data_IF_978368019341
#
_entry.id   IF_978368019341
#
_cell.length_a   1.000
_cell.length_b   1.000
_cell.length_c   1.000
_cell.angle_alpha   90.00
_cell.angle_beta   90.00
_cell.angle_gamma   90.00
#
_symmetry.space_group_name_H-M   'P 1'
#
loop_
_entity.id
_entity.type
_entity.pdbx_description
1 polymer ?
#
# COMPACT_ATOMS: atom_id res chain seq x y z
N UNK A 1 35.19 -11.90 -17.27
CA UNK A 1 33.28 -11.38 -17.30
C UNK A 1 32.74 -12.47 -16.17
N UNK A 2 32.61 -12.15 -15.61
CA UNK A 2 31.32 -12.72 -14.37
C UNK A 2 30.08 -12.21 -14.88
N UNK A 3 29.26 -13.56 -15.14
CA UNK A 3 27.70 -12.99 -15.32
C UNK A 3 27.31 -13.44 -13.86
N UNK A 4 26.85 -11.95 -13.64
CA UNK A 4 25.57 -11.56 -12.34
C UNK A 4 24.71 -12.94 -12.82
N UNK A 5 23.59 -13.10 -11.57
CA UNK A 5 22.95 -13.89 -11.87
C UNK A 5 21.47 -13.58 -11.77
N UNK A 6 21.00 -13.54 -13.12
CA UNK A 6 19.77 -12.80 -13.16
C UNK A 6 18.87 -13.09 -12.20
N UNK A 7 18.51 -12.31 -11.29
CA UNK A 7 17.17 -12.38 -10.63
C UNK A 7 16.16 -13.38 -10.87
N UNK A 8 15.60 -14.29 -10.45
CA UNK A 8 14.70 -14.45 -11.54
C UNK A 8 13.23 -14.17 -10.96
N UNK A 9 12.91 -13.37 -12.21
CA UNK A 9 11.21 -12.53 -12.29
C UNK A 9 10.21 -14.46 -11.61
N UNK A 10 8.84 -13.39 -11.34
CA UNK A 10 8.38 -14.71 -10.81
C UNK A 10 7.54 -15.15 -12.74
N UNK A 11 8.00 -16.52 -12.81
CA UNK A 11 7.83 -17.18 -13.75
C UNK A 11 6.03 -17.26 -13.96
N UNK A 12 5.00 -16.49 -12.96
CA UNK A 12 3.80 -17.02 -13.22
C UNK A 12 2.65 -15.51 -12.80
N UNK A 13 2.12 -15.31 -13.81
CA UNK A 13 1.08 -14.16 -13.36
C UNK A 13 0.61 -14.67 -11.74
N UNK A 14 0.71 -13.65 -11.33
CA UNK A 14 -0.07 -13.46 -9.60
C UNK A 14 -1.33 -12.76 -9.90
N UNK A 15 -2.49 -13.42 -10.42
CA UNK A 15 -3.86 -12.71 -9.89
C UNK A 15 -3.84 -11.85 -9.03
N UNK A 16 -4.65 -10.71 -8.80
CA UNK A 16 -5.48 -10.42 -8.05
C UNK A 16 -6.97 -11.14 -7.92
N UNK A 17 -7.11 -11.90 -6.67
CA UNK A 17 -8.38 -12.31 -6.47
C UNK A 17 -9.20 -11.36 -5.78
N UNK A 18 -9.01 -11.03 -4.80
CA UNK A 18 -9.88 -10.10 -3.49
C UNK A 18 -8.94 -9.18 -3.19
N UNK A 19 -9.67 -8.06 -2.77
CA UNK A 19 -9.39 -6.85 -1.98
C UNK A 19 -10.04 -6.87 -1.03
N UNK A 20 -9.16 -6.40 0.30
CA UNK A 20 -10.12 -5.95 1.45
C UNK A 20 -9.85 -4.91 2.04
N UNK A 21 -10.88 -4.17 2.80
CA UNK A 21 -10.14 -2.93 3.95
C UNK A 21 -10.53 -3.05 4.51
N UNK A 22 -9.81 -2.06 5.61
CA UNK A 22 -10.05 -2.54 7.13
C UNK A 22 -9.87 -0.87 7.93
N UNK A 23 -10.81 -0.85 8.57
CA UNK A 23 -10.40 0.58 9.42
C UNK A 23 -10.26 0.03 10.86
N UNK A 24 -9.10 0.58 11.13
CA UNK A 24 -8.37 -0.13 12.71
C UNK A 24 -8.33 1.13 13.68
N UNK A 25 -8.72 1.20 15.32
CA UNK A 25 -8.36 2.48 15.52
C UNK A 25 -7.52 1.92 16.88
N UNK A 26 -6.40 2.63 16.49
CA UNK A 26 -5.55 2.34 17.51
C UNK A 26 -5.37 3.46 18.47
N UNK A 27 -5.43 3.44 19.90
CA UNK A 27 -5.15 4.23 20.58
C UNK A 27 -3.50 4.71 20.23
N UNK A 28 -3.03 6.14 20.99
CA UNK A 28 -1.99 6.64 21.04
C UNK A 28 -0.88 5.94 22.25
N UNK A 29 0.05 6.09 22.56
CA UNK A 29 0.99 5.10 23.96
C UNK A 29 1.04 6.32 25.27
N UNK A 30 0.94 7.38 24.34
CA UNK A 30 0.59 9.20 25.36
C UNK A 30 -0.21 10.12 24.05
N UNK A 31 -0.46 10.95 24.85
CA UNK A 31 -1.48 12.07 24.17
C UNK A 31 -0.37 12.59 22.83
N UNK A 32 -0.31 13.01 21.62
CA UNK A 32 0.12 13.51 20.94
C UNK A 32 -0.21 15.00 20.21
N UNK A 33 0.51 16.29 21.10
CA UNK A 33 0.44 17.54 20.45
C UNK A 33 0.93 18.30 19.45
N UNK A 34 0.17 18.26 18.74
CA UNK A 34 0.13 19.09 17.64
C UNK A 34 -0.52 21.01 17.79
N UNK A 35 -0.50 21.21 16.96
CA UNK A 35 -0.28 22.97 17.19
C UNK A 35 -1.93 22.97 17.07
N UNK A 36 -3.05 22.48 16.51
CA UNK A 36 -4.27 22.91 16.20
C UNK A 36 -5.00 21.93 17.34
N UNK A 37 -4.38 20.36 17.46
CA UNK A 37 -4.97 19.49 18.59
C UNK A 37 -4.49 18.59 19.36
N UNK A 38 -5.08 18.00 19.73
CA UNK A 38 -4.08 16.82 20.68
C UNK A 38 -4.81 15.21 20.46
N UNK A 39 -4.09 14.74 19.77
CA UNK A 39 -4.58 13.03 19.48
C UNK A 39 -4.13 11.83 20.16
N UNK A 40 -5.06 11.61 20.31
CA UNK A 40 -5.05 10.37 21.91
C UNK A 40 -5.53 9.11 20.77
N UNK A 41 -5.83 9.18 19.68
CA UNK A 41 -5.87 7.88 18.86
C UNK A 41 -5.84 8.24 17.34
N UNK A 42 -5.72 7.60 16.55
CA UNK A 42 -5.53 7.32 14.97
C UNK A 42 -6.08 6.56 14.47
N UNK A 43 -7.01 6.73 13.37
CA UNK A 43 -7.81 5.57 12.38
C UNK A 43 -6.81 5.38 11.42
N UNK A 44 -6.55 4.39 11.63
CA UNK A 44 -5.48 3.73 10.04
C UNK A 44 -6.62 2.91 8.87
N UNK A 45 -6.59 3.23 7.76
CA UNK A 45 -7.10 2.73 7.23
C UNK A 45 -6.21 1.38 6.51
N UNK A 46 -6.58 -0.47 6.42
CA UNK A 46 -5.57 -1.11 6.18
C UNK A 46 -6.35 -1.58 4.64
N UNK A 47 -5.37 -2.33 3.77
CA UNK A 47 -5.79 -3.22 2.53
C UNK A 47 -5.08 -4.78 2.51
N UNK A 48 -6.09 -4.95 1.81
CA UNK A 48 -5.31 -6.28 1.99
C UNK A 48 -5.38 -6.88 0.29
N UNK A 49 -4.16 -7.50 -0.57
CA UNK A 49 -4.65 -7.98 -2.00
C UNK A 49 -4.29 -9.23 -1.43
N UNK A 50 -5.28 -10.41 -2.42
CA UNK A 50 -4.87 -11.24 -2.19
C UNK A 50 -4.76 -12.13 -3.42
N UNK A 51 -3.57 -12.69 -3.25
CA UNK A 51 -3.34 -13.45 -5.08
C UNK A 51 -3.49 -14.94 -5.48
N UNK A 52 -3.85 -15.06 -6.95
CA UNK A 52 -3.73 -16.56 -6.82
C UNK A 52 -2.60 -17.74 -6.38
N UNK A 53 -1.76 -16.86 -6.48
CA UNK A 53 -0.60 -17.68 -5.78
C UNK A 53 -0.23 -18.26 -4.11
N UNK A 54 -1.31 -17.57 -3.55
CA UNK A 54 -1.76 -17.75 -2.10
C UNK A 54 -0.94 -16.66 -1.29
N UNK A 55 -0.12 -15.59 -2.08
CA UNK A 55 0.81 -14.33 -1.30
C UNK A 55 -0.62 -13.56 -1.16
N UNK A 56 -0.08 -12.82 0.36
CA UNK A 56 -1.29 -11.33 0.02
C UNK A 56 -0.30 -10.25 0.61
N UNK A 57 -0.47 -9.22 0.18
CA UNK A 57 0.24 -7.84 0.59
C UNK A 57 -0.34 -6.93 1.05
N UNK A 58 0.05 -6.67 2.13
CA UNK A 58 -0.67 -5.30 3.00
C UNK A 58 -0.35 -4.20 2.71
N UNK A 59 -1.21 -3.52 2.75
CA UNK A 59 -0.96 -1.55 2.57
C UNK A 59 -2.18 -1.18 3.56
N UNK A 60 -1.67 0.41 3.65
CA UNK A 60 -1.65 1.06 4.84
C UNK A 60 -2.20 2.31 4.41
N UNK A 61 -2.92 3.24 4.93
CA UNK A 61 -3.15 5.01 4.57
C UNK A 61 -3.76 5.69 5.81
N UNK A 62 -3.66 6.30 6.22
CA UNK A 62 -3.75 7.46 7.18
C UNK A 62 -3.72 8.64 7.04
N UNK A 63 -4.64 9.44 7.80
CA UNK A 63 -4.16 11.00 7.89
C UNK A 63 -4.41 11.52 9.49
N UNK A 64 -3.63 12.70 9.96
CA UNK A 64 -3.73 13.34 11.36
C UNK A 64 -4.91 13.78 11.07
N UNK A 65 -6.08 13.45 12.37
CA UNK A 65 -6.75 14.11 12.44
C UNK A 65 -7.86 14.21 11.37
N UNK A 66 -8.38 12.88 10.56
CA UNK A 66 -8.96 12.98 9.13
C UNK A 66 -8.88 13.87 8.61
N UNK A 67 -10.00 14.49 7.84
CA UNK A 67 -9.68 15.99 6.99
C UNK A 67 -9.20 17.36 7.59
N UNK A 68 -8.81 17.52 8.96
CA UNK A 68 -8.00 18.52 9.08
C UNK A 68 -6.61 18.99 8.60
N UNK A 69 -5.98 18.06 7.64
CA UNK A 69 -4.72 18.24 7.48
C UNK A 69 -4.37 17.55 5.51
N UNK A 70 -6.34 17.43 5.30
CA UNK A 70 -5.94 16.67 3.75
C UNK A 70 -7.30 16.72 2.84
N UNK A 71 -7.71 16.17 1.80
CA UNK A 71 -8.81 16.49 1.65
C UNK A 71 -9.31 14.89 1.31
N UNK A 72 -8.60 13.59 2.28
CA UNK A 72 -8.92 12.43 2.43
C UNK A 72 -8.57 12.11 3.38
N UNK A 73 -9.64 11.19 4.00
CA UNK A 73 -9.78 10.27 5.52
C UNK A 73 -9.59 8.77 5.36
N UNK A 74 -9.95 8.50 6.58
CA UNK A 74 -9.54 6.74 6.58
C UNK A 74 -10.41 5.99 6.18
N UNK A 75 -11.93 6.83 6.03
CA UNK A 75 -13.45 6.45 5.80
C UNK A 75 -13.47 6.67 4.21
N UNK A 76 -13.01 7.90 3.86
CA UNK A 76 -12.98 8.19 2.03
C UNK A 76 -11.83 7.29 1.25
N UNK A 77 -10.67 6.96 2.07
CA UNK A 77 -9.92 5.82 1.61
C UNK A 77 -10.26 4.82 1.30
N UNK A 78 -11.29 4.13 2.60
CA UNK A 78 -11.31 3.07 2.28
C UNK A 78 -12.75 3.24 1.34
N UNK A 79 -14.00 3.59 1.08
CA UNK A 79 -14.53 3.92 -0.04
C UNK A 79 -14.50 3.87 -1.34
N UNK A 80 -12.91 5.00 -1.10
CA UNK A 80 -12.77 4.76 -2.89
C UNK A 80 -12.09 3.33 -3.36
N UNK A 81 -11.10 2.59 -2.28
CA UNK A 81 -10.78 1.65 -2.42
C UNK A 81 -11.93 0.58 -3.01
N UNK A 82 -12.69 0.68 -2.40
CA UNK A 82 -13.84 -0.79 -2.24
C UNK A 82 -14.57 -0.40 -3.71
N UNK A 83 -15.28 0.77 -3.86
CA UNK A 83 -15.89 1.19 -5.06
C UNK A 83 -15.10 1.45 -6.21
N UNK A 84 -14.09 2.01 -6.73
CA UNK A 84 -13.40 2.55 -7.86
C UNK A 84 -12.34 1.61 -7.58
N UNK A 85 -11.00 1.25 -6.85
CA UNK A 85 -10.18 0.56 -6.80
C UNK A 85 -9.75 -0.89 -7.33
N UNK A 86 -10.96 -1.54 -6.57
CA UNK A 86 -11.00 -2.83 -6.56
C UNK A 86 -11.44 -3.57 -7.53
N UNK A 87 -12.47 -2.69 -8.57
CA UNK A 87 -12.93 -3.13 -10.20
C UNK A 87 -11.83 -3.14 -10.65
N UNK A 88 -10.84 -2.46 -10.63
CA UNK A 88 -9.63 -2.24 -11.69
C UNK A 88 -8.75 -3.51 -11.01
N UNK A 89 -8.22 -3.65 -10.14
CA UNK A 89 -7.69 -4.14 -9.17
C UNK A 89 -7.27 -5.91 -9.81
N UNK A 90 -8.88 -6.48 -9.35
CA UNK A 90 -9.62 -7.44 -9.58
C UNK A 90 -9.30 -8.26 -10.64
N UNK A 91 -8.61 -9.06 -10.84
CA UNK A 91 -8.42 -9.75 -12.46
C UNK A 91 -6.99 -9.58 -12.71
N UNK A 92 -6.26 -8.36 -12.27
CA UNK A 92 -4.72 -7.67 -12.91
C UNK A 92 -3.78 -8.83 -12.44
N UNK A 93 -2.90 -8.73 -13.28
CA UNK A 93 -1.26 -9.54 -12.53
C UNK A 93 -0.86 -8.26 -11.41
N UNK A 94 -0.29 -8.58 -10.46
CA UNK A 94 0.16 -8.05 -9.45
C UNK A 94 1.54 -7.26 -9.79
N UNK A 95 2.07 -8.38 -10.47
CA UNK A 95 3.37 -8.12 -10.36
C UNK A 95 3.97 -7.00 -10.95
N UNK A 96 2.67 -6.76 -11.92
CA UNK A 96 2.89 -5.31 -12.82
C UNK A 96 2.53 -3.94 -11.80
N UNK A 97 3.34 -3.62 -10.64
CA UNK A 97 2.48 -2.37 -9.79
C UNK A 97 2.79 -0.96 -10.91
N UNK A 98 3.68 -0.87 -11.19
CA UNK A 98 3.68 0.41 -12.26
C UNK A 98 2.49 0.60 -13.28
N UNK A 99 2.49 -0.64 -14.07
CA UNK A 99 1.20 -0.59 -14.92
C UNK A 99 -0.33 -0.37 -14.00
N UNK A 100 -0.20 -1.06 -13.32
CA UNK A 100 -1.56 -1.39 -12.56
C UNK A 100 -1.35 0.27 -11.40
N UNK A 101 -0.57 0.99 -10.84
CA UNK A 101 -0.86 2.90 -10.82
C UNK A 101 -1.07 3.38 -11.67
N UNK A 102 -0.56 3.18 -13.21
CA UNK A 102 -0.57 4.20 -13.81
C UNK A 102 -2.37 4.24 -14.49
N UNK A 103 -2.96 2.69 -14.22
CA UNK A 103 -4.23 2.56 -14.68
C UNK A 103 -4.89 3.48 -14.06
N UNK A 104 -4.73 3.13 -12.49
CA UNK A 104 -5.82 3.90 -11.16
C UNK A 104 -5.52 4.97 -11.43
N UNK A 105 -4.11 5.99 -11.95
CA UNK A 105 -4.32 7.63 -11.97
C UNK A 105 -4.69 7.90 -13.09
N UNK A 106 -4.97 7.16 -14.45
CA UNK A 106 -5.88 7.48 -15.03
C UNK A 106 -7.23 7.40 -15.02
N UNK A 107 -7.58 6.38 -14.28
CA UNK A 107 -8.94 6.26 -14.09
C UNK A 107 -9.68 7.03 -13.14
N UNK A 108 -8.68 7.37 -11.72
CA UNK A 108 -9.60 7.47 -10.67
C UNK A 108 -8.17 9.45 -10.32
N UNK A 109 -9.22 10.32 -10.32
CA UNK A 109 -8.26 11.81 -9.88
C UNK A 109 -7.51 11.73 -8.33
N UNK A 110 -7.03 12.49 -8.03
CA UNK A 110 -6.26 12.64 -6.65
C UNK A 110 -6.60 11.10 -5.61
N UNK A 111 -7.23 10.97 -4.96
CA UNK A 111 -6.76 9.79 -3.80
C UNK A 111 -5.74 9.43 -3.95
N UNK A 112 -4.90 10.62 -3.23
CA UNK A 112 -3.32 9.66 -2.96
C UNK A 112 -2.96 9.13 -2.39
N UNK A 113 -3.77 9.06 -0.66
CA UNK A 113 -3.02 8.15 0.23
C UNK A 113 -3.64 6.75 -0.24
N UNK A 114 -5.14 6.77 -0.45
CA UNK A 114 -5.62 5.32 -0.79
C UNK A 114 -4.98 4.63 -2.33
N UNK A 115 -4.12 5.41 -2.91
CA UNK A 115 -3.46 4.90 -3.48
C UNK A 115 -1.84 4.50 -3.39
N UNK A 116 -1.23 5.33 -2.43
CA UNK A 116 -0.36 4.65 -1.37
C UNK A 116 -0.54 3.59 -1.22
N UNK A 117 -1.57 3.70 -0.07
CA UNK A 117 -1.88 2.10 0.55
C UNK A 117 -2.30 0.99 -0.51
N UNK A 118 -2.88 1.27 -1.35
CA UNK A 118 -2.94 0.20 -2.58
C UNK A 118 -1.41 -0.73 -3.28
N UNK A 119 -0.63 0.91 -3.63
CA UNK A 119 0.76 0.91 -4.07
C UNK A 119 1.69 -0.14 -3.07
N UNK A 120 1.56 0.55 -1.89
CA UNK A 120 2.48 -0.16 -0.72
C UNK A 120 1.73 -1.60 -0.66
N UNK A 121 1.10 -1.81 -0.76
CA UNK A 121 0.22 -3.66 -0.71
C UNK A 121 0.76 -4.32 -1.80
N UNK A 122 0.64 -3.41 -2.85
CA UNK A 122 1.44 -4.46 -4.43
C UNK A 122 3.01 -4.62 -4.18
N UNK A 123 4.04 -3.46 -3.90
CA UNK A 123 5.05 -4.01 -3.43
C UNK A 123 5.83 -4.96 -2.27
N UNK A 124 4.28 -4.87 -0.98
CA UNK A 124 4.59 -6.24 -0.16
C UNK A 124 4.23 -7.57 -0.81
N UNK A 125 2.96 -7.49 -1.87
CA UNK A 125 3.07 -8.79 -2.47
C UNK A 125 4.29 -9.05 -3.16
N UNK A 126 4.39 -8.37 -4.31
CA UNK A 126 5.66 -8.66 -4.58
C UNK A 126 7.14 -8.71 -3.89
N UNK A 127 7.43 -7.89 -2.55
CA UNK A 127 8.67 -8.56 -1.91
C UNK A 127 8.61 -9.90 -1.59
N UNK A 128 7.29 -10.40 -1.05
CA UNK A 128 6.91 -11.62 -0.11
C UNK A 128 7.05 -12.47 -1.41
N UNK A 129 6.76 -12.42 -2.76
CA UNK A 129 6.95 -13.42 -3.96
C UNK A 129 8.37 -13.84 -4.24
N UNK A 130 8.95 -12.46 -4.09
CA UNK A 130 10.49 -12.21 -4.59
C UNK A 130 11.70 -12.75 -3.80
N UNK A 131 11.10 -12.61 -2.03
CA UNK A 131 11.91 -12.93 -1.43
C UNK A 131 12.62 -11.38 -1.03
N UNK A 132 12.59 -10.63 -1.66
CA UNK A 132 13.14 -8.99 -1.46
C UNK A 132 12.36 -8.10 -0.71
N UNK A 133 13.08 -7.70 -0.08
CA UNK A 133 12.29 -6.25 0.81
C UNK A 133 12.43 -5.52 -0.19
N UNK A 134 10.99 -4.55 0.04
CA UNK A 134 10.42 -3.24 -0.35
C UNK A 134 11.73 -2.37 -0.49
N UNK A 135 12.73 -2.00 0.09
CA UNK A 135 13.86 -0.92 -0.18
C UNK A 135 14.75 -1.69 -1.55
N UNK A 136 14.81 -2.68 -1.30
CA UNK A 136 15.96 -3.64 -3.16
C UNK A 136 14.83 -3.46 -3.64
N UNK A 137 13.33 -3.67 -3.54
CA UNK A 137 12.36 -3.22 -5.53
C UNK A 137 12.08 -1.53 -5.47
N UNK A 138 12.48 -0.79 -4.65
CA UNK A 138 12.75 0.69 -5.16
C UNK A 138 14.29 1.17 -5.13
N UNK A 139 15.50 0.41 -5.28
CA UNK A 139 16.63 0.79 -5.70
C UNK A 139 17.58 0.34 -5.03
N UNK A 140 17.04 -0.22 -3.66
CA UNK A 140 18.00 -0.35 -2.51
C UNK A 140 18.29 0.61 -1.16
N UNK A 141 19.03 0.18 0.10
CA UNK A 141 18.79 0.85 0.75
C UNK A 141 19.73 2.16 1.17
N UNK A 142 19.97 3.15 1.56
CA UNK A 142 20.70 4.75 1.95
C UNK A 142 21.29 4.26 2.72
N UNK A 143 20.62 3.80 4.02
CA UNK A 143 21.07 3.59 5.20
C UNK A 143 20.58 2.37 5.63
N UNK A 144 21.34 1.88 6.36
CA UNK A 144 21.27 0.19 7.52
C UNK A 144 20.12 0.43 8.45
N UNK A 145 20.65 2.03 9.37
CA UNK A 145 20.21 1.83 10.60
C UNK A 145 19.71 3.75 10.76
N UNK A 146 18.35 4.03 11.17
CA UNK A 146 17.95 5.23 11.82
C UNK A 146 17.79 5.32 13.33
N UNK A 147 18.83 6.06 13.56
CA UNK A 147 18.28 6.36 15.07
C UNK A 147 16.63 7.10 15.74
N UNK A 148 16.17 6.54 16.76
CA UNK A 148 14.96 6.99 17.01
C UNK A 148 15.27 7.56 18.36
#
# INVERSE_FOLDING_TARGET
MQHSPSLPLPASAAVIERVETFLVDLPTIRPHQLSMATMNGQTLMLVRLYCSDGTVGVGEGTTIGGLAYGAESPEGMKLAIDTYFTPLLVGADANHVQALMAKLNKAIKENRFAKCAVETALFDALGHRTGLPVSQLLGGRVRDSLPV
#
